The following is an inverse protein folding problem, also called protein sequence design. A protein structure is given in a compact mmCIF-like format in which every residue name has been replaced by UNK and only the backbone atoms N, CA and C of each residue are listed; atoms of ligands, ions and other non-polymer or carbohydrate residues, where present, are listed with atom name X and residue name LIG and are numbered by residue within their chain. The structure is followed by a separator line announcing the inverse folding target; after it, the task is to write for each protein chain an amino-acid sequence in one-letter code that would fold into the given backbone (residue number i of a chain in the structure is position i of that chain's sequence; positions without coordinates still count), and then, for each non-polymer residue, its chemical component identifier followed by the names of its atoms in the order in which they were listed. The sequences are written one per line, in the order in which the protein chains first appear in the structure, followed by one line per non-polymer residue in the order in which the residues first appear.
data_IF_722664409450
#
_entry.id   IF_722664409450
#
_cell.length_a   1.000
_cell.length_b   1.000
_cell.length_c   1.000
_cell.angle_alpha   90.00
_cell.angle_beta   90.00
_cell.angle_gamma   90.00
#
_symmetry.space_group_name_H-M   'P 1'
#
loop_
_entity.id
_entity.type
_entity.pdbx_description
1 polymer ?
#
# COMPACT_ATOMS: atom_id res chain seq x y z
N UNK A 1 58.33 -32.84 6.98
CA UNK A 1 57.48 -33.00 5.43
C UNK A 1 56.04 -32.78 5.53
N UNK A 2 55.79 -34.28 6.32
CA UNK A 2 54.26 -34.09 6.78
C UNK A 2 53.39 -32.91 7.57
N UNK A 3 54.35 -32.45 8.63
CA UNK A 3 53.91 -30.87 9.28
C UNK A 3 53.24 -30.27 8.37
N UNK A 4 54.13 -29.79 7.81
CA UNK A 4 53.70 -28.45 6.48
C UNK A 4 52.52 -28.92 5.89
N UNK A 5 52.32 -29.98 5.64
CA UNK A 5 50.85 -30.41 4.57
C UNK A 5 49.88 -29.85 5.52
N UNK A 6 49.93 -30.56 7.12
CA UNK A 6 48.93 -30.16 7.81
C UNK A 6 48.44 -28.84 8.16
N UNK A 7 50.28 -27.79 8.50
CA UNK A 7 49.28 -26.61 8.92
C UNK A 7 48.78 -25.88 7.20
N UNK A 8 48.94 -26.43 6.05
CA UNK A 8 48.48 -25.75 5.09
C UNK A 8 47.26 -26.27 4.82
N UNK A 9 46.76 -27.10 4.84
CA UNK A 9 45.55 -27.29 5.18
C UNK A 9 44.46 -26.37 6.31
N UNK A 10 44.92 -26.53 7.14
CA UNK A 10 44.23 -26.03 8.30
C UNK A 10 44.15 -24.39 8.02
N UNK A 11 45.15 -23.44 7.30
CA UNK A 11 44.92 -22.75 6.71
C UNK A 11 44.35 -22.11 5.91
N UNK A 12 43.89 -23.31 4.73
CA UNK A 12 42.80 -23.11 3.68
C UNK A 12 41.28 -23.46 4.42
N UNK A 13 41.32 -24.09 5.06
CA UNK A 13 40.60 -24.32 6.22
C UNK A 13 39.59 -23.32 6.82
N UNK A 14 40.52 -22.45 7.46
CA UNK A 14 40.25 -21.37 8.12
C UNK A 14 40.39 -20.23 7.67
N UNK A 15 40.64 -20.38 5.82
CA UNK A 15 40.34 -19.19 5.14
C UNK A 15 39.13 -19.58 3.96
N UNK A 16 38.54 -20.41 4.20
CA UNK A 16 37.34 -20.88 3.63
C UNK A 16 36.33 -20.61 4.53
N UNK A 17 36.58 -21.24 6.00
CA UNK A 17 34.99 -20.33 7.44
C UNK A 17 35.11 -19.69 7.21
N UNK A 18 36.24 -17.73 7.02
CA UNK A 18 36.48 -17.17 7.32
C UNK A 18 35.47 -16.47 6.08
N UNK A 19 36.25 -16.99 4.47
CA UNK A 19 35.43 -16.48 3.57
C UNK A 19 33.72 -16.71 3.84
N UNK A 20 33.41 -18.03 4.16
CA UNK A 20 31.71 -18.25 3.99
C UNK A 20 31.01 -17.66 4.95
N UNK A 21 32.27 -17.18 6.18
CA UNK A 21 31.64 -16.16 7.58
C UNK A 21 30.93 -14.76 6.65
N UNK A 22 31.83 -14.35 5.93
CA UNK A 22 32.06 -13.22 5.02
C UNK A 22 30.68 -13.33 4.19
N UNK A 23 30.98 -14.48 3.44
CA UNK A 23 29.60 -14.36 2.38
C UNK A 23 28.45 -14.68 3.25
N UNK A 24 28.50 -14.95 4.26
CA UNK A 24 27.22 -15.06 5.24
C UNK A 24 27.00 -13.71 5.52
N UNK A 25 27.40 -12.91 5.82
CA UNK A 25 27.29 -11.32 5.66
C UNK A 25 26.55 -10.67 4.64
N UNK A 26 25.06 -10.53 4.83
CA UNK A 26 24.67 -9.76 4.03
C UNK A 26 23.39 -10.86 2.90
N UNK A 27 22.59 -11.57 3.77
CA UNK A 27 21.23 -11.32 3.39
C UNK A 27 21.05 -9.90 3.15
N UNK A 28 20.69 -9.43 2.53
CA UNK A 28 20.03 -7.91 2.23
C UNK A 28 19.47 -7.60 3.50
N UNK A 29 19.87 -7.19 4.23
CA UNK A 29 19.11 -6.44 5.69
C UNK A 29 17.98 -5.74 5.13
N UNK A 30 17.79 -5.28 3.53
CA UNK A 30 16.92 -4.06 3.65
C UNK A 30 15.74 -5.31 2.76
N UNK A 31 15.66 -6.27 3.06
CA UNK A 31 14.50 -7.26 2.64
C UNK A 31 12.85 -6.90 3.52
N UNK A 32 12.47 -5.98 3.00
CA UNK A 32 10.82 -6.21 3.28
C UNK A 32 10.40 -6.92 4.39
N UNK A 33 9.96 -7.14 5.56
CA UNK A 33 9.33 -8.36 6.43
C UNK A 33 8.27 -8.63 5.41
N UNK A 34 8.12 -10.26 5.21
CA UNK A 34 6.91 -10.92 4.35
C UNK A 34 5.63 -10.29 4.34
N UNK A 35 4.92 -10.05 5.39
CA UNK A 35 4.09 -9.42 6.31
C UNK A 35 3.89 -7.50 5.41
N UNK A 36 5.00 -7.00 5.50
CA UNK A 36 5.28 -5.46 4.46
C UNK A 36 5.20 -6.14 2.82
N UNK A 37 5.87 -7.11 2.46
CA UNK A 37 5.76 -7.36 0.56
C UNK A 37 3.94 -7.46 0.89
N UNK A 38 3.27 -8.46 1.40
CA UNK A 38 2.07 -8.72 1.36
C UNK A 38 1.15 -7.58 1.65
N UNK A 39 1.45 -6.52 2.60
CA UNK A 39 0.50 -5.16 2.31
C UNK A 39 1.04 -4.45 1.05
N UNK A 40 2.05 -4.29 0.88
CA UNK A 40 2.32 -3.38 -0.20
C UNK A 40 1.57 -4.52 -1.74
N UNK A 41 1.68 -5.35 -1.89
CA UNK A 41 0.83 -6.02 -2.77
C UNK A 41 -0.52 -5.98 -2.82
N UNK A 42 -1.06 -5.75 -1.55
CA UNK A 42 -2.71 -5.36 -1.30
C UNK A 42 -2.26 -4.06 -1.59
N UNK A 43 -2.07 -3.14 -1.41
CA UNK A 43 -2.38 -1.89 -1.82
C UNK A 43 -2.05 -1.47 -3.39
N UNK A 44 -1.57 -1.90 -3.71
CA UNK A 44 -0.87 -2.27 -5.38
C UNK A 44 -1.92 -2.50 -6.01
N UNK A 45 -2.62 -3.88 -5.21
CA UNK A 45 -3.93 -4.23 -6.51
C UNK A 45 -4.99 -3.87 -6.43
N UNK A 46 -5.63 -2.98 -5.29
CA UNK A 46 -6.45 -2.58 -4.81
C UNK A 46 -6.57 -0.94 -5.14
N UNK A 47 -5.25 -0.22 -5.16
CA UNK A 47 -4.96 1.11 -5.63
C UNK A 47 -4.80 0.97 -7.21
N UNK A 48 -4.64 -0.12 -8.15
CA UNK A 48 -4.29 -0.01 -9.10
C UNK A 48 -6.28 -0.44 -9.68
N UNK A 49 -6.59 -1.46 -9.50
CA UNK A 49 -7.99 -1.54 -9.97
C UNK A 49 -8.88 -0.69 -9.69
N UNK A 50 -8.93 -0.06 -8.47
CA UNK A 50 -9.84 0.56 -8.11
C UNK A 50 -9.31 2.28 -8.34
N UNK A 51 -8.18 3.14 -8.27
CA UNK A 51 -7.56 3.81 -8.06
C UNK A 51 -7.08 4.61 -9.55
N UNK A 52 -6.64 3.71 -10.26
CA UNK A 52 -5.91 4.00 -11.40
C UNK A 52 -6.71 4.54 -12.85
N UNK A 53 -7.89 2.92 -13.08
CA UNK A 53 -9.17 4.04 -13.39
C UNK A 53 -9.59 5.12 -12.98
N UNK A 54 -9.88 5.13 -11.77
CA UNK A 54 -10.24 7.23 -11.18
C UNK A 54 -9.45 8.22 -11.54
N UNK A 55 -7.62 7.97 -11.73
CA UNK A 55 -7.33 9.01 -12.11
C UNK A 55 -7.05 9.42 -13.10
N UNK A 56 -7.10 8.34 -14.34
CA UNK A 56 -7.30 8.39 -15.69
C UNK A 56 -8.63 9.27 -16.31
N UNK A 57 -9.63 9.01 -15.31
CA UNK A 57 -10.93 9.47 -15.36
C UNK A 57 -10.95 11.02 -14.98
N UNK A 58 -10.31 11.21 -14.31
CA UNK A 58 -9.83 12.58 -13.37
C UNK A 58 -9.16 13.42 -14.29
N UNK A 59 -7.63 12.83 -14.94
CA UNK A 59 -7.19 13.26 -16.11
C UNK A 59 -7.75 13.84 -16.97
N UNK A 60 -8.80 12.64 -17.98
CA UNK A 60 -9.38 13.19 -18.86
C UNK A 60 -10.32 14.37 -19.04
N UNK A 61 -10.96 14.54 -17.64
CA UNK A 61 -12.05 15.21 -17.31
C UNK A 61 -11.22 16.68 -17.19
N UNK A 62 -10.01 16.75 -16.99
CA UNK A 62 -9.12 18.01 -17.12
C UNK A 62 -8.42 18.49 -17.96
N UNK A 63 -8.42 17.58 -18.96
CA UNK A 63 -7.21 17.35 -20.44
C UNK A 63 -8.24 17.75 -21.15
N UNK A 64 -9.25 17.08 -21.85
CA UNK A 64 -9.96 16.91 -22.58
C UNK A 64 -11.39 18.21 -22.61
N UNK A 65 -11.44 18.65 -23.17
CA UNK A 65 -12.33 19.89 -22.99
C UNK A 65 -13.66 19.32 -23.83
N UNK A 66 -14.51 19.08 -22.89
CA UNK A 66 -15.67 18.47 -23.72
C UNK A 66 -15.64 16.41 -23.56
N UNK A 67 -14.85 15.88 -22.72
CA UNK A 67 -15.24 14.63 -22.23
C UNK A 67 -15.94 14.53 -21.23
N UNK A 68 -17.39 15.40 -20.42
CA UNK A 68 -17.92 15.14 -19.54
C UNK A 68 -19.23 15.76 -20.86
N UNK A 69 -19.01 16.12 -22.21
CA UNK A 69 -20.10 16.60 -22.99
C UNK A 69 -20.40 15.87 -23.75
N UNK A 70 -20.80 14.45 -22.77
CA UNK A 70 -21.69 13.22 -23.77
C UNK A 70 -23.06 13.72 -23.98
N UNK A 71 -23.72 14.51 -23.80
CA UNK A 71 -25.12 14.91 -23.67
C UNK A 71 -26.29 13.94 -23.23
N UNK A 72 -25.36 13.00 -22.49
CA UNK A 72 -25.79 12.12 -21.48
C UNK A 72 -25.36 12.26 -20.28
N UNK A 73 -26.38 12.79 -18.94
CA UNK A 73 -26.13 12.91 -17.83
C UNK A 73 -26.19 11.66 -17.06
N UNK A 74 -26.14 10.49 -17.34
CA UNK A 74 -26.03 9.20 -16.73
C UNK A 74 -24.54 9.17 -16.93
N UNK A 75 -23.91 9.28 -18.20
CA UNK A 75 -22.84 8.82 -18.35
C UNK A 75 -21.36 9.56 -17.94
N UNK A 76 -22.29 11.39 -17.22
CA UNK A 76 -21.26 12.36 -17.31
C UNK A 76 -20.88 11.57 -15.64
N UNK A 77 -22.42 11.15 -15.15
CA UNK A 77 -22.49 10.90 -13.29
C UNK A 77 -21.53 9.92 -13.15
N UNK A 78 -21.70 8.61 -13.63
CA UNK A 78 -20.43 7.57 -13.88
C UNK A 78 -18.71 8.13 -13.66
N UNK A 79 -18.63 8.99 -14.75
CA UNK A 79 -17.40 9.13 -15.01
C UNK A 79 -17.10 9.84 -13.65
N UNK A 80 -17.79 10.58 -12.91
CA UNK A 80 -17.56 11.65 -11.86
C UNK A 80 -17.23 10.93 -10.82
N UNK A 81 -18.32 9.90 -10.59
CA UNK A 81 -18.54 8.82 -9.63
C UNK A 81 -17.28 7.81 -9.67
N UNK A 82 -16.46 7.24 -11.06
CA UNK A 82 -15.27 6.70 -10.59
C UNK A 82 -14.38 8.08 -10.83
N UNK A 83 -14.15 9.03 -10.95
CA UNK A 83 -12.91 9.87 -10.45
C UNK A 83 -13.29 9.88 -9.43
N UNK A 84 -14.31 10.42 -8.57
CA UNK A 84 -14.10 10.67 -6.91
C UNK A 84 -14.38 9.42 -6.29
N UNK A 85 -14.52 8.37 -6.34
CA UNK A 85 -14.40 7.05 -5.77
C UNK A 85 -13.28 6.89 -5.90
N UNK A 86 -12.60 6.48 -7.50
CA UNK A 86 -11.17 6.06 -7.56
C UNK A 86 -9.46 6.52 -7.25
N UNK A 87 -9.88 7.99 -7.44
CA UNK A 87 -8.74 9.03 -6.77
C UNK A 87 -8.39 9.32 -5.48
N UNK A 88 -9.37 8.97 -4.54
CA UNK A 88 -9.17 8.14 -3.11
C UNK A 88 -8.02 6.78 -2.96
N UNK A 89 -8.47 5.93 -3.81
CA UNK A 89 -7.83 4.57 -3.59
C UNK A 89 -6.30 4.73 -4.32
N UNK A 90 -5.92 5.69 -5.76
CA UNK A 90 -4.60 5.78 -6.12
C UNK A 90 -3.50 6.76 -4.71
N UNK A 91 -4.26 7.61 -4.42
CA UNK A 91 -3.94 8.31 -3.26
C UNK A 91 -3.14 7.71 -2.45
N UNK A 92 -4.13 6.70 -1.64
CA UNK A 92 -4.13 5.97 -0.38
C UNK A 92 -3.45 4.67 -0.70
N UNK A 93 -3.37 4.18 -1.76
CA UNK A 93 -3.41 2.55 -1.65
C UNK A 93 -1.96 2.62 -2.76
N UNK A 94 -2.25 3.20 -4.26
CA UNK A 94 -1.50 2.84 -5.20
C UNK A 94 -0.29 3.91 -4.89
N UNK A 95 0.24 4.93 -4.44
CA UNK A 95 1.12 6.05 -4.57
C UNK A 95 1.91 5.08 -3.07
N UNK A 96 1.43 5.01 -2.18
CA UNK A 96 2.47 4.43 -1.13
C UNK A 96 2.71 3.30 -0.73
N UNK A 97 2.12 2.68 -2.09
CA UNK A 97 2.63 1.28 -2.26
C UNK A 97 3.49 1.05 -2.93
N UNK A 98 3.79 2.03 -4.44
CA UNK A 98 4.99 2.01 -5.49
C UNK A 98 6.06 2.31 -4.30
N UNK A 99 5.76 3.49 -3.52
CA UNK A 99 7.36 3.95 -2.62
C UNK A 99 7.18 2.82 -1.83
N UNK A 100 6.26 1.90 -1.18
CA UNK A 100 7.25 0.89 -0.49
C UNK A 100 7.82 -0.19 -1.29
N UNK A 101 7.88 0.01 -2.86
CA UNK A 101 8.22 -1.29 -3.81
C UNK A 101 9.88 -0.50 -3.71
N UNK A 102 9.87 1.19 -3.84
CA UNK A 102 11.40 1.47 -4.18
C UNK A 102 12.45 1.43 -2.50
N UNK A 103 11.69 0.53 -1.50
CA UNK A 103 12.33 0.33 -0.30
C UNK A 103 13.25 1.62 0.36
N UNK A 104 12.36 2.51 0.01
CA UNK A 104 13.35 3.71 1.21
C UNK A 104 12.90 3.53 2.42
N UNK A 105 13.36 3.99 3.77
CA UNK A 105 12.48 3.96 4.94
C UNK A 105 11.95 5.17 5.57
N UNK A 106 12.22 5.87 4.45
CA UNK A 106 10.60 6.90 4.81
C UNK A 106 9.52 6.31 4.02
N UNK A 107 9.75 5.49 3.11
CA UNK A 107 8.23 5.13 2.32
C UNK A 107 7.56 4.39 3.22
N UNK A 108 7.76 3.78 4.06
CA UNK A 108 6.98 3.17 5.52
C UNK A 108 6.22 3.90 6.36
N UNK A 109 6.88 4.91 6.45
CA UNK A 109 6.42 5.79 7.82
C UNK A 109 5.35 7.14 7.06
N UNK A 110 5.52 7.15 5.54
CA UNK A 110 4.58 7.80 5.05
C UNK A 110 3.45 6.74 4.47
N UNK A 111 3.89 5.89 4.42
CA UNK A 111 2.70 4.86 3.95
C UNK A 111 1.67 4.91 5.36
N UNK A 112 1.99 4.52 6.54
CA UNK A 112 1.43 4.63 7.55
C UNK A 112 1.00 5.80 7.70
N UNK A 113 1.34 6.96 7.62
CA UNK A 113 0.49 8.18 8.04
C UNK A 113 -0.45 8.16 6.64
N UNK A 114 -0.31 8.21 5.44
CA UNK A 114 -1.36 8.07 4.55
C UNK A 114 -2.65 6.99 4.90
N UNK A 115 -2.34 6.30 5.00
CA UNK A 115 -3.40 4.82 5.48
C UNK A 115 -4.13 5.62 7.01
N UNK A 116 -3.26 5.98 8.04
CA UNK A 116 -4.65 6.63 9.08
C UNK A 116 -4.75 7.91 8.86
N UNK A 117 -4.49 8.59 7.38
CA UNK A 117 -5.20 9.65 7.17
C UNK A 117 -6.64 8.76 6.38
N UNK A 118 -6.25 8.50 5.67
CA UNK A 118 -7.53 7.32 4.87
C UNK A 118 -8.81 7.04 6.04
N UNK A 119 -8.11 6.43 7.29
CA UNK A 119 -9.19 5.87 7.97
C UNK A 119 -9.82 7.15 8.75
N UNK A 120 -8.95 8.02 9.24
CA UNK A 120 -9.79 9.09 9.95
C UNK A 120 -10.56 9.93 9.14
N UNK A 121 -10.11 10.01 7.81
CA UNK A 121 -11.29 10.47 6.93
C UNK A 121 -12.51 9.54 6.76
N UNK A 122 -12.28 8.19 6.46
CA UNK A 122 -13.47 7.34 6.54
C UNK A 122 -14.49 7.51 7.67
N UNK A 123 -13.92 7.18 8.88
CA UNK A 123 -14.58 7.67 9.86
C UNK A 123 -14.79 8.78 10.26
N UNK A 124 -14.16 10.29 10.07
CA UNK A 124 -15.13 11.15 10.37
C UNK A 124 -16.24 11.62 9.17
N UNK A 125 -16.35 10.55 7.85
CA UNK A 125 -17.44 10.83 7.22
C UNK A 125 -18.48 10.30 7.41
N UNK A 126 -18.39 9.14 8.26
CA UNK A 126 -18.88 8.46 8.47
C UNK A 126 -19.74 8.68 9.47
N UNK A 127 -19.12 9.45 11.01
CA UNK A 127 -19.50 10.32 11.94
C UNK A 127 -20.41 11.47 11.32
N UNK A 128 -19.94 12.27 10.55
CA UNK A 128 -20.68 13.44 9.74
C UNK A 128 -21.90 12.81 9.36
N UNK A 129 -22.29 12.08 8.28
CA UNK A 129 -23.42 11.77 7.55
C UNK A 129 -24.80 10.99 9.10
N UNK A 130 -23.86 10.29 9.84
CA UNK A 130 -24.61 9.90 10.70
C UNK A 130 -24.72 10.67 11.74
N UNK A 131 -24.42 12.35 11.77
CA UNK A 131 -24.80 13.50 12.56
C UNK A 131 -25.72 14.21 11.81
N UNK A 132 -25.42 14.54 10.31
CA UNK A 132 -26.22 15.02 9.42
C UNK A 132 -27.42 14.24 9.19
N UNK A 133 -27.99 13.28 9.45
CA UNK A 133 -29.06 12.41 8.99
C UNK A 133 -29.56 12.26 10.34
N UNK A 134 -30.25 13.28 10.92
CA UNK A 134 -31.11 12.49 11.64
C UNK A 134 -32.60 12.20 10.69
N UNK A 135 -32.52 11.78 9.80
CA UNK A 135 -33.62 11.22 8.59
C UNK A 135 -32.84 10.33 8.27
N UNK A 136 -33.76 9.32 8.58
CA UNK A 136 -34.26 7.72 7.94
C UNK A 136 -33.56 6.78 6.87
N UNK A 137 -33.15 6.00 6.72
CA UNK A 137 -32.87 5.31 5.51
C UNK A 137 -31.95 6.03 4.59
N UNK A 138 -31.09 5.83 4.77
CA UNK A 138 -29.71 5.94 3.80
C UNK A 138 -29.68 3.78 3.71
N UNK A 139 -29.80 3.79 2.58
CA UNK A 139 -29.80 2.32 1.73
C UNK A 139 -28.47 1.91 2.29
N UNK A 140 -29.10 1.05 3.31
CA UNK A 140 -27.73 -0.62 3.54
C UNK A 140 -26.58 -0.35 2.89
N UNK A 141 -26.97 -0.80 1.47
CA UNK A 141 -26.19 -0.83 0.05
C UNK A 141 -24.76 0.87 0.49
N UNK A 142 -25.58 1.69 0.47
CA UNK A 142 -24.32 2.71 0.33
C UNK A 142 -23.31 2.65 1.99
N UNK A 143 -24.24 2.36 3.12
CA UNK A 143 -23.39 2.31 4.00
C UNK A 143 -22.48 0.78 4.09
N UNK A 144 -22.91 -0.12 3.61
CA UNK A 144 -21.71 -1.47 3.11
C UNK A 144 -20.79 -1.09 2.04
N UNK A 145 -21.28 -0.23 0.66
CA UNK A 145 -19.91 0.33 0.17
C UNK A 145 -19.22 1.14 0.52
N UNK A 146 -19.89 2.22 1.12
CA UNK A 146 -18.81 3.54 1.66
C UNK A 146 -18.07 3.00 2.99
N UNK A 147 -18.42 2.87 4.18
CA UNK A 147 -17.46 2.45 5.22
C UNK A 147 -17.34 1.16 5.65
N UNK A 148 -18.02 0.01 5.37
CA UNK A 148 -18.19 -1.21 6.27
C UNK A 148 -16.82 -1.65 4.79
N UNK A 149 -16.84 -1.48 3.83
CA UNK A 149 -16.00 -2.07 2.80
C UNK A 149 -14.28 -1.43 3.17
N UNK A 150 -13.94 0.08 2.99
CA UNK A 150 -13.21 0.51 2.73
C UNK A 150 -12.32 0.23 4.25
N UNK A 151 -12.62 0.39 5.03
CA UNK A 151 -12.73 0.37 6.55
C UNK A 151 -11.34 -0.86 6.86
N UNK A 152 -11.71 -1.90 6.74
CA UNK A 152 -11.37 -3.14 6.46
C UNK A 152 -9.99 -3.34 5.44
N UNK A 153 -10.50 -2.40 4.03
CA UNK A 153 -9.27 -2.87 3.36
C UNK A 153 -7.93 -1.78 3.70
N UNK A 154 -8.44 -0.75 4.59
CA UNK A 154 -7.47 0.50 5.41
C UNK A 154 -7.06 -0.20 6.69
N UNK A 155 -7.51 -0.65 7.49
CA UNK A 155 -6.69 -1.49 8.48
C UNK A 155 -6.15 -2.74 8.27
N UNK A 156 -6.49 -3.29 7.23
CA UNK A 156 -5.18 -4.48 6.88
C UNK A 156 -3.78 -4.06 6.75
N UNK A 157 -3.91 -3.34 5.70
CA UNK A 157 -2.24 -3.53 5.49
C UNK A 157 -1.59 -2.34 6.24
N UNK A 158 -2.30 -1.22 7.15
CA UNK A 158 -2.19 -0.42 8.69
C UNK A 158 -1.20 -1.38 9.30
N UNK A 159 -2.28 -2.46 9.88
CA UNK A 159 -1.90 -3.31 10.97
C UNK A 159 -0.61 -4.15 10.13
N UNK A 160 -0.47 -4.74 9.13
CA UNK A 160 0.21 -5.52 8.46
C UNK A 160 1.73 -5.11 8.40
N UNK A 161 1.22 -3.24 7.97
CA UNK A 161 2.85 -2.53 8.38
C UNK A 161 3.60 -2.32 9.57
N UNK A 162 2.45 -2.01 10.21
CA UNK A 162 2.97 -1.92 12.12
C UNK A 162 3.21 -3.35 12.40
N UNK A 163 2.69 -4.30 12.50
CA UNK A 163 3.33 -5.38 13.50
C UNK A 163 4.57 -6.12 12.17
N UNK A 164 4.58 -5.86 10.75
CA UNK A 164 5.91 -6.33 10.15
C UNK A 164 7.30 -5.73 10.60
N UNK A 165 7.35 -4.59 11.45
CA UNK A 165 8.04 -3.75 12.08
C UNK A 165 8.78 -4.57 13.44
N UNK A 166 8.10 -5.19 13.60
CA UNK A 166 8.43 -6.79 15.41
C UNK A 166 9.20 -7.69 14.77
N UNK A 167 9.83 -8.06 13.71
CA UNK A 167 10.50 -9.42 13.77
C UNK A 167 12.14 -8.95 13.78
N UNK A 168 12.88 -8.15 14.36
CA UNK A 168 13.82 -8.32 14.21
C UNK A 168 13.77 -8.19 16.27
N UNK A 169 14.07 -9.57 16.70
CA UNK A 169 14.65 -10.07 17.71
C UNK A 169 15.25 -11.49 17.69
#
# INVERSE_FOLDING_TARGET
MEEDFYKKLREMKEGQIGLERNNQTQLPQDSPSTKTKIATWWMLIIGGILGIPGLLTLIGIFAVPGFYSSGNDIVAAYQLTVAFIGTPFFIFYFLPGLFLLKRKIWSLKFAIVVLSIGIVMVIGNFIYQNFSLLSFFHSWRVFFLYYLIPLPLFLIPLVLLIFGKKEKH
#
